data_IF_984002602450
#
_entry.id   IF_984002602450
#
_cell.length_a   1.000
_cell.length_b   1.000
_cell.length_c   1.000
_cell.angle_alpha   90.00
_cell.angle_beta   90.00
_cell.angle_gamma   90.00
#
_symmetry.space_group_name_H-M   'P 1'
#
loop_
_entity.id
_entity.type
_entity.pdbx_description
1 polymer ?
#
# COMPACT_ATOMS: atom_id res chain seq x y z
N UNK A 1 5.93 -18.71 2.08
CA UNK A 1 6.32 -18.02 0.61
C UNK A 1 7.08 -17.10 0.38
N UNK A 2 7.74 -17.81 -0.63
CA UNK A 2 9.06 -16.22 -1.14
C UNK A 2 8.21 -15.05 -2.20
N UNK A 3 8.85 -13.89 -1.81
CA UNK A 3 8.16 -12.79 -2.13
C UNK A 3 8.17 -12.48 -2.66
N UNK A 4 8.14 -13.42 -4.20
CA UNK A 4 8.59 -13.10 -5.63
C UNK A 4 7.04 -13.68 -5.62
N UNK A 5 7.01 -14.62 -5.31
CA UNK A 5 5.35 -15.48 -5.82
C UNK A 5 4.41 -15.08 -5.24
N UNK A 6 4.69 -14.33 -4.11
CA UNK A 6 3.61 -13.72 -3.17
C UNK A 6 2.63 -12.47 -4.51
N UNK A 7 4.01 -11.63 -4.98
CA UNK A 7 3.63 -10.36 -5.64
C UNK A 7 3.23 -10.63 -7.22
N UNK A 8 4.35 -11.53 -7.56
CA UNK A 8 3.55 -12.38 -9.41
C UNK A 8 2.51 -12.89 -8.82
N UNK A 9 2.31 -13.57 -8.02
CA UNK A 9 0.78 -14.05 -7.63
C UNK A 9 -0.64 -13.68 -7.64
N UNK A 10 -0.12 -12.20 -6.80
CA UNK A 10 -1.34 -11.07 -6.56
C UNK A 10 -1.53 -10.57 -8.24
N UNK A 11 -0.97 -10.44 -9.28
CA UNK A 11 -1.17 -10.05 -10.50
C UNK A 11 -2.08 -11.04 -11.22
N UNK A 12 -1.50 -12.26 -11.10
CA UNK A 12 -1.78 -13.54 -12.18
C UNK A 12 -2.95 -14.59 -11.48
N UNK A 13 -2.83 -14.85 -10.26
CA UNK A 13 -3.59 -15.71 -9.60
C UNK A 13 -3.90 -15.25 -7.89
N UNK A 14 -4.80 -13.56 -7.80
CA UNK A 14 -4.79 -13.34 -6.67
C UNK A 14 -5.76 -13.81 -5.80
N UNK A 15 -6.72 -14.97 -6.02
CA UNK A 15 -7.42 -15.42 -5.13
C UNK A 15 -6.25 -16.72 -4.28
N UNK A 16 -6.16 -17.55 -5.39
CA UNK A 16 -5.15 -18.53 -4.21
C UNK A 16 -3.90 -18.26 -3.90
N UNK A 17 -3.30 -16.78 -3.73
CA UNK A 17 -2.15 -16.09 -3.61
C UNK A 17 -2.40 -15.51 -2.18
N UNK A 18 -3.30 -14.84 -2.46
CA UNK A 18 -4.51 -14.25 -0.61
C UNK A 18 -5.13 -15.81 -0.30
N UNK A 19 -4.83 -16.62 -0.45
CA UNK A 19 -5.59 -17.63 0.61
C UNK A 19 -4.35 -18.53 0.91
N UNK A 20 -3.45 -18.84 0.25
CA UNK A 20 -2.07 -19.38 0.21
C UNK A 20 -1.53 -18.55 1.49
N UNK A 21 -1.41 -17.01 1.74
CA UNK A 21 -0.63 -16.07 2.10
C UNK A 21 -1.67 -15.91 3.62
N UNK A 22 -2.73 -16.36 3.71
CA UNK A 22 -4.07 -16.10 4.15
C UNK A 22 -3.74 -16.29 5.72
N UNK A 23 -3.11 -17.40 6.46
CA UNK A 23 -2.50 -17.56 7.78
C UNK A 23 -1.06 -17.51 8.24
N UNK A 24 -0.06 -16.82 7.45
CA UNK A 24 1.15 -15.97 7.31
C UNK A 24 1.22 -15.05 7.02
N UNK A 25 2.04 -14.18 8.61
CA UNK A 25 2.56 -13.03 8.44
C UNK A 25 3.46 -12.29 7.10
N UNK A 26 3.25 -11.88 6.10
CA UNK A 26 4.01 -11.47 4.82
C UNK A 26 4.77 -10.46 5.07
N UNK A 27 5.67 -10.38 6.82
CA UNK A 27 6.18 -8.78 6.97
C UNK A 27 7.54 -8.34 6.30
N UNK A 28 7.93 -9.47 5.84
CA UNK A 28 9.13 -9.36 5.28
C UNK A 28 8.76 -8.79 3.59
N UNK A 29 7.86 -9.40 3.08
CA UNK A 29 7.53 -8.94 1.57
C UNK A 29 7.17 -7.48 1.88
N UNK A 30 6.00 -7.22 3.33
CA UNK A 30 5.47 -5.79 3.28
C UNK A 30 6.62 -4.92 3.39
N UNK A 31 7.86 -5.23 4.66
CA UNK A 31 8.91 -4.17 4.78
C UNK A 31 9.91 -4.14 3.51
N UNK A 32 10.01 -4.92 2.70
CA UNK A 32 10.58 -5.07 1.59
C UNK A 32 10.10 -3.62 0.34
N UNK A 33 9.07 -3.75 0.12
CA UNK A 33 8.06 -3.55 -0.61
C UNK A 33 7.65 -1.69 -0.10
N UNK A 34 7.92 -1.72 0.98
CA UNK A 34 7.47 -0.04 1.63
C UNK A 34 9.27 0.42 1.28
N UNK A 35 9.70 -0.33 1.73
CA UNK A 35 11.55 0.06 0.93
C UNK A 35 12.03 0.80 -0.19
N UNK A 36 10.99 -0.12 -0.70
CA UNK A 36 11.56 -0.16 -1.96
C UNK A 36 10.67 1.52 -2.58
N UNK A 37 9.40 1.26 -2.09
CA UNK A 37 8.53 2.53 -2.41
C UNK A 37 9.02 4.05 -1.88
N UNK A 38 9.54 3.77 -0.86
CA UNK A 38 10.42 5.19 -0.14
C UNK A 38 11.69 5.41 -0.65
N UNK A 39 12.20 4.57 -1.19
CA UNK A 39 13.45 4.62 -1.82
C UNK A 39 13.21 5.73 -3.52
N UNK A 40 12.10 4.68 -4.03
CA UNK A 40 11.67 5.86 -5.12
C UNK A 40 11.04 7.07 -4.95
N UNK A 41 10.15 7.42 -4.06
CA UNK A 41 9.90 8.59 -3.59
C UNK A 41 10.79 9.52 -3.14
N UNK A 42 11.29 9.30 -2.64
CA UNK A 42 13.04 9.99 -2.27
C UNK A 42 13.78 10.54 -2.57
N UNK A 43 14.52 9.67 -3.89
CA UNK A 43 14.92 9.64 -5.25
C UNK A 43 14.52 10.50 -6.53
N UNK A 44 12.81 10.78 -6.09
CA UNK A 44 12.41 11.48 -7.28
C UNK A 44 12.23 12.84 -6.71
N UNK A 45 12.33 13.73 -5.62
CA UNK A 45 12.10 14.79 -5.14
C UNK A 45 13.80 15.48 -5.45
N UNK A 46 13.54 16.64 -5.84
CA UNK A 46 14.97 17.64 -5.80
C UNK A 46 14.62 18.07 -4.86
N UNK A 47 14.23 18.75 -3.48
CA UNK A 47 14.98 18.40 -2.28
C UNK A 47 16.07 17.67 -1.88
N UNK A 48 16.24 16.16 -1.69
CA UNK A 48 16.72 15.29 -1.82
C UNK A 48 17.83 14.60 -2.27
N UNK A 49 17.75 15.07 -3.81
CA UNK A 49 19.08 15.19 -4.76
C UNK A 49 20.24 16.23 -3.93
N UNK A 50 19.79 17.67 -3.82
CA UNK A 50 20.56 18.63 -3.40
C UNK A 50 20.99 18.29 -1.96
N UNK A 51 20.54 18.00 -1.23
CA UNK A 51 20.59 17.33 0.26
C UNK A 51 21.89 16.24 0.10
N UNK A 52 21.41 15.13 -0.79
CA UNK A 52 22.53 14.11 -0.85
C UNK A 52 23.65 14.90 -1.81
N UNK A 53 24.22 15.51 -1.88
CA UNK A 53 25.14 16.29 -2.66
C UNK A 53 25.81 17.11 -2.25
N UNK A 54 25.21 17.82 -1.08
CA UNK A 54 25.63 18.75 0.35
C UNK A 54 26.58 17.83 1.30
N UNK A 55 24.94 16.93 2.19
CA UNK A 55 25.63 16.92 3.06
C UNK A 55 24.65 14.60 2.97
N UNK A 56 25.62 13.48 2.45
CA UNK A 56 24.94 12.27 2.31
C UNK A 56 24.37 12.01 3.61
N UNK A 57 24.58 12.47 5.36
CA UNK A 57 24.88 11.31 6.01
C UNK A 57 23.19 12.25 6.61
N UNK A 58 23.16 13.49 6.65
CA UNK A 58 21.72 13.90 6.86
C UNK A 58 20.90 13.65 5.66
N UNK A 59 21.25 13.27 4.54
CA UNK A 59 20.30 13.22 3.61
C UNK A 59 19.93 11.53 3.72
N UNK A 60 20.70 10.51 4.35
CA UNK A 60 20.43 9.13 5.11
C UNK A 60 19.33 9.30 6.44
N UNK A 61 19.95 10.40 6.56
CA UNK A 61 18.90 10.75 8.03
C UNK A 61 17.49 10.89 7.79
N UNK A 62 17.51 12.13 6.59
CA UNK A 62 16.11 12.26 6.39
C UNK A 62 15.35 11.45 5.72
N UNK A 63 15.98 10.08 4.86
CA UNK A 63 15.50 9.32 3.94
C UNK A 63 14.59 8.16 5.03
N UNK A 64 16.18 8.02 5.66
CA UNK A 64 15.35 6.75 7.09
C UNK A 64 14.19 6.81 8.18
N UNK A 65 13.56 8.21 8.45
CA UNK A 65 12.77 8.82 9.05
C UNK A 65 11.80 8.94 7.69
N UNK A 66 11.61 9.09 6.55
CA UNK A 66 10.72 9.09 5.56
C UNK A 66 10.47 7.38 5.18
N UNK A 67 11.56 6.77 5.36
CA UNK A 67 11.26 5.48 5.08
C UNK A 67 10.33 4.43 6.70
N UNK A 68 10.58 5.13 7.65
CA UNK A 68 9.79 4.52 9.00
C UNK A 68 8.50 5.24 8.94
N UNK A 69 8.19 6.74 8.21
CA UNK A 69 7.04 7.02 8.25
C UNK A 69 5.54 6.16 7.13
N UNK A 70 6.37 5.70 6.04
CA UNK A 70 6.03 5.29 4.94
C UNK A 70 5.07 3.55 5.48
N UNK A 71 6.39 2.92 6.02
CA UNK A 71 6.01 2.10 6.76
C UNK A 71 4.61 1.91 7.67
N UNK A 72 5.20 3.07 8.45
CA UNK A 72 4.28 3.20 9.87
C UNK A 72 2.76 3.93 9.62
N UNK A 73 2.66 4.67 8.05
CA UNK A 73 1.51 5.10 7.58
C UNK A 73 0.70 3.50 6.59
N UNK A 74 1.16 2.76 5.89
CA UNK A 74 0.98 1.72 5.29
C UNK A 74 0.07 0.79 6.68
N UNK A 75 0.96 0.69 7.70
CA UNK A 75 0.64 -0.30 8.99
C UNK A 75 -0.49 0.15 9.31
N UNK A 76 -0.92 1.45 9.56
CA UNK A 76 -1.84 2.19 10.07
C UNK A 76 -3.21 1.91 9.32
N UNK A 77 -2.87 2.44 8.20
CA UNK A 77 -3.90 1.98 7.14
C UNK A 77 -4.47 0.80 7.20
N UNK A 78 -3.76 -0.32 7.12
CA UNK A 78 -4.03 -1.33 7.44
C UNK A 78 -4.76 -2.06 8.41
N UNK A 79 -4.00 -1.76 9.67
CA UNK A 79 -5.01 -1.62 10.99
C UNK A 79 -6.28 -0.88 11.21
N UNK A 80 -6.67 -0.15 10.34
CA UNK A 80 -7.80 0.65 10.55
C UNK A 80 -9.18 -0.10 9.05
N UNK A 81 -8.37 -0.49 8.19
CA UNK A 81 -9.51 -1.73 7.71
C UNK A 81 -9.60 -3.03 8.13
N UNK A 82 -8.96 -3.28 9.20
CA UNK A 82 -9.03 -4.36 9.93
C UNK A 82 -10.22 -4.30 11.11
N UNK A 83 -10.11 -2.80 11.80
CA UNK A 83 -10.53 -2.20 12.59
C UNK A 83 -12.23 -2.13 12.09
N UNK A 84 -12.21 -1.49 10.87
CA UNK A 84 -13.71 -1.54 9.98
C UNK A 84 -13.94 -2.85 10.02
N UNK A 85 -13.21 -3.73 9.37
CA UNK A 85 -13.55 -5.07 9.10
C UNK A 85 -14.33 -5.83 10.17
N UNK A 86 -13.53 -5.75 11.33
CA UNK A 86 -14.36 -6.31 12.73
C UNK A 86 -15.64 -5.88 13.00
N UNK A 87 -15.50 -4.41 12.56
CA UNK A 87 -16.96 -3.34 13.11
C UNK A 87 -17.89 -3.98 12.66
N UNK A 88 -17.66 -4.82 11.26
CA UNK A 88 -18.86 -5.36 10.54
C UNK A 88 -19.41 -6.43 10.77
N UNK A 89 -18.42 -7.20 11.40
CA UNK A 89 -18.11 -8.60 12.47
C UNK A 89 -17.48 -9.43 11.69
N UNK A 90 -16.51 -8.60 11.13
CA UNK A 90 -15.21 -9.64 10.87
C UNK A 90 -14.71 -10.59 11.98
N UNK A 91 -14.27 -11.69 11.53
CA UNK A 91 -13.10 -12.37 12.61
C UNK A 91 -11.31 -12.96 12.53
N UNK A 92 -11.43 -12.01 11.06
CA UNK A 92 -9.33 -12.32 10.56
C UNK A 92 -8.99 -11.52 11.58
N UNK A 93 -7.58 -12.23 11.66
CA UNK A 93 -6.62 -12.00 12.17
C UNK A 93 -5.66 -10.51 12.04
N UNK A 94 -5.08 -10.20 12.79
CA UNK A 94 -4.70 -8.68 12.82
C UNK A 94 -3.29 -8.77 12.14
N UNK A 95 -2.51 -9.45 12.56
CA UNK A 95 -0.57 -9.46 12.00
C UNK A 95 -1.04 -10.27 10.25
N UNK A 96 -1.66 -11.50 9.71
CA UNK A 96 -1.84 -11.62 8.32
C UNK A 96 -2.53 -10.26 8.07
N UNK A 97 -3.48 -10.03 8.55
CA UNK A 97 -4.25 -8.83 7.45
C UNK A 97 -3.41 -7.46 7.75
N UNK A 98 -2.85 -7.37 8.06
CA UNK A 98 -1.94 -5.77 8.18
C UNK A 98 -1.10 -6.03 7.30
N UNK A 99 -0.28 -7.08 7.53
CA UNK A 99 1.10 -7.36 6.90
C UNK A 99 0.97 -7.98 5.15
N UNK A 100 -0.36 -8.40 4.84
CA UNK A 100 -1.12 -8.61 3.52
C UNK A 100 -1.90 -7.38 2.76
N UNK A 101 -2.06 -6.54 4.03
CA UNK A 101 -2.53 -5.05 3.36
C UNK A 101 -1.54 -4.11 2.65
N UNK A 102 -0.50 -4.45 3.37
CA UNK A 102 0.40 -3.56 3.00
C UNK A 102 1.11 -3.93 1.59
N UNK A 103 1.38 -5.20 1.33
CA UNK A 103 1.68 -5.82 0.75
C UNK A 103 0.48 -5.70 -0.61
N UNK A 104 -0.55 -6.11 -0.43
CA UNK A 104 -1.60 -5.40 -1.55
C UNK A 104 -1.32 -3.95 -2.28
N UNK A 105 -1.19 -2.61 -1.02
CA UNK A 105 -0.97 -1.46 -1.17
C UNK A 105 0.12 -0.90 -2.10
N UNK A 106 1.48 -1.68 -1.97
CA UNK A 106 2.31 -1.44 -2.49
C UNK A 106 2.58 -2.54 -4.15
N UNK A 107 2.14 -3.30 -3.99
CA UNK A 107 2.11 -4.10 -5.59
C UNK A 107 1.26 -3.68 -6.28
N UNK A 108 0.57 -2.78 -6.06
CA UNK A 108 -0.60 -2.35 -6.96
C UNK A 108 -0.25 -0.74 -6.94
N UNK A 109 0.65 -0.39 -6.22
CA UNK A 109 1.04 1.30 -6.22
C UNK A 109 2.33 1.30 -7.04
N UNK A 110 3.14 0.40 -6.77
CA UNK A 110 4.46 0.50 -7.02
C UNK A 110 5.04 1.01 -8.45
N UNK A 111 3.98 0.18 -9.44
CA UNK A 111 3.82 0.67 -11.37
C UNK A 111 3.26 2.07 -11.23
N UNK A 112 2.46 2.69 -10.72
CA UNK A 112 2.11 3.73 -10.74
C UNK A 112 3.11 4.59 -10.42
N UNK A 113 3.79 4.79 -9.37
CA UNK A 113 5.08 5.40 -8.70
C UNK A 113 5.97 5.24 -9.54
N UNK A 114 6.39 3.89 -10.10
CA UNK A 114 7.86 3.96 -11.51
C UNK A 114 7.23 5.02 -12.46
N UNK A 115 5.90 4.87 -13.26
CA UNK A 115 5.40 5.64 -14.26
C UNK A 115 5.92 7.52 -14.20
N UNK A 116 4.92 7.57 -12.54
CA UNK A 116 4.86 9.04 -12.16
C UNK A 116 6.78 9.17 -12.12
N UNK A 117 7.33 8.95 -11.77
CA UNK A 117 9.08 9.23 -11.63
C UNK A 117 9.66 9.70 -13.14
N UNK A 118 9.40 9.27 -13.98
CA UNK A 118 9.09 9.53 -15.45
C UNK A 118 8.48 10.63 -16.42
N UNK A 119 7.36 10.04 -16.20
CA UNK A 119 6.50 10.77 -16.94
C UNK A 119 5.82 12.40 -16.19
N UNK A 120 5.31 13.23 -16.71
CA UNK A 120 4.37 14.19 -16.35
C UNK A 120 2.87 13.87 -15.75
N UNK A 121 1.99 14.11 -14.16
CA UNK A 121 1.31 13.60 -13.97
C UNK A 121 -0.38 13.65 -14.52
N UNK A 122 -0.13 15.28 -15.62
CA UNK A 122 -1.28 15.63 -16.36
C UNK A 122 -1.44 14.65 -17.45
N UNK A 123 -0.27 14.01 -18.00
CA UNK A 123 -0.05 13.27 -19.53
C UNK A 123 -1.59 12.08 -18.74
N UNK A 124 -2.34 11.88 -20.12
CA UNK A 124 -3.79 11.24 -20.38
C UNK A 124 -3.35 9.86 -19.77
N UNK A 125 -2.26 9.12 -20.62
CA UNK A 125 -1.57 7.82 -19.93
C UNK A 125 -1.42 7.93 -18.64
N UNK A 126 -0.72 8.56 -17.87
CA UNK A 126 -0.44 8.32 -16.69
C UNK A 126 -1.83 8.72 -15.44
N UNK A 127 -2.39 9.45 -16.21
CA UNK A 127 -3.68 9.42 -15.24
C UNK A 127 -4.90 7.78 -15.34
N UNK A 128 -4.89 7.61 -16.74
CA UNK A 128 -5.37 6.18 -16.79
C UNK A 128 -4.64 5.10 -15.92
N UNK A 129 -3.65 5.34 -16.41
CA UNK A 129 -2.40 3.68 -15.25
C UNK A 129 -3.07 4.54 -13.70
N UNK A 130 -3.28 5.55 -13.32
CA UNK A 130 -3.50 5.75 -12.00
C UNK A 130 -4.79 5.42 -11.44
N UNK A 131 -6.09 5.31 -12.23
CA UNK A 131 -7.18 5.07 -12.22
C UNK A 131 -7.09 3.61 -12.28
N UNK A 132 -6.45 2.53 -12.99
CA UNK A 132 -6.14 1.32 -13.01
C UNK A 132 -5.52 0.93 -12.46
N UNK A 133 -4.62 1.29 -11.64
CA UNK A 133 -3.75 0.64 -10.48
C UNK A 133 -4.58 1.06 -9.14
N UNK A 134 -5.60 2.10 -9.32
CA UNK A 134 -6.37 2.66 -8.08
C UNK A 134 -7.38 1.79 -7.68
N UNK A 135 -8.05 1.07 -8.44
CA UNK A 135 -8.81 0.19 -8.95
C UNK A 135 -8.83 -0.85 -8.93
N UNK A 136 -7.79 -1.49 -9.41
CA UNK A 136 -6.90 -2.56 -8.85
C UNK A 136 -6.59 -3.23 -7.14
N UNK A 137 -6.19 -2.41 -6.50
CA UNK A 137 -5.73 -2.21 -5.34
C UNK A 137 -6.99 -2.01 -4.59
N UNK A 138 -8.40 -1.68 -4.89
CA UNK A 138 -9.64 -1.91 -4.36
C UNK A 138 -9.90 -3.08 -4.41
N UNK A 139 -9.78 -3.83 -5.81
CA UNK A 139 -10.39 -5.02 -6.09
C UNK A 139 -9.69 -6.13 -5.17
N UNK A 140 -8.21 -6.32 -4.87
CA UNK A 140 -7.36 -7.09 -4.26
C UNK A 140 -7.72 -6.73 -2.90
N UNK A 141 -7.87 -5.53 -2.37
CA UNK A 141 -7.86 -5.29 -0.54
C UNK A 141 -9.85 -5.52 -0.59
N UNK A 142 -10.75 -5.49 -1.68
CA UNK A 142 -11.75 -6.39 -1.16
C UNK A 142 -11.62 -7.67 -1.28
N UNK A 143 -11.19 -8.78 -2.23
CA UNK A 143 -10.59 -10.01 -1.89
C UNK A 143 -9.46 -10.12 -0.89
N UNK A 144 -9.00 -9.29 -0.47
CA UNK A 144 -8.20 -9.73 1.04
C UNK A 144 -8.93 -10.02 2.14
N UNK A 145 -9.78 -8.94 2.64
CA UNK A 145 -10.72 -8.25 3.62
C UNK A 145 -11.91 -9.63 3.32
N UNK A 146 -12.30 -10.03 2.71
CA UNK A 146 -12.88 -10.77 2.24
C UNK A 146 -12.72 -12.67 2.72
N UNK A 147 -11.70 -12.70 2.16
CA UNK A 147 -10.81 -14.00 2.61
C UNK A 147 -10.45 -14.16 3.96
N UNK A 148 -9.58 -12.87 4.70
CA UNK A 148 -9.60 -13.11 5.75
C UNK A 148 -10.49 -12.90 6.89
N UNK A 149 -11.44 -11.99 6.77
CA UNK A 149 -13.01 -12.14 7.77
C UNK A 149 -14.13 -12.47 7.60
N UNK A 150 -13.79 -13.38 6.76
CA UNK A 150 -14.98 -14.55 6.02
C UNK A 150 -16.73 -13.29 6.31
N UNK A 151 -15.98 -12.14 5.45
CA UNK A 151 -17.41 -11.02 5.37
C UNK A 151 -17.87 -11.70 3.55
N UNK A 152 -19.40 -10.96 3.79
CA UNK A 152 -19.87 -10.94 2.41
C UNK A 152 -18.98 -9.77 1.61
N UNK A 153 -19.18 -10.16 -0.12
CA UNK A 153 -18.41 -9.36 -0.65
C UNK A 153 -18.75 -8.04 -0.50
N UNK A 154 -19.89 -7.43 -0.08
CA UNK A 154 -20.85 -6.24 -0.15
C UNK A 154 -19.79 -5.55 0.92
N UNK A 155 -20.11 -6.11 2.11
CA UNK A 155 -19.21 -5.60 3.14
C UNK A 155 -17.89 -5.71 3.58
N UNK A 156 -17.21 -6.28 2.84
CA UNK A 156 -15.66 -6.25 2.11
C UNK A 156 -15.70 -4.52 1.70
N UNK A 157 -16.27 -4.59 -0.07
CA UNK A 157 -16.38 -3.50 -0.60
C UNK A 157 -16.00 -2.55 0.53
N UNK A 158 -17.69 -2.25 1.45
CA UNK A 158 -17.79 -1.45 2.49
C UNK A 158 -16.43 -0.93 3.40
N UNK A 159 -16.11 -2.08 4.26
CA UNK A 159 -15.00 -1.77 4.86
C UNK A 159 -13.33 -0.96 4.38
N UNK A 160 -13.20 -1.59 3.15
CA UNK A 160 -12.22 -0.88 2.01
C UNK A 160 -12.93 0.66 1.60
N UNK A 161 -13.99 0.42 0.84
CA UNK A 161 -14.26 1.89 0.42
C UNK A 161 -14.17 3.18 1.18
N UNK A 162 -15.03 2.74 2.90
CA UNK A 162 -14.76 3.37 3.79
C UNK A 162 -13.21 4.15 4.44
N UNK A 163 -12.47 2.98 4.13
CA UNK A 163 -11.11 3.29 4.47
C UNK A 163 -10.32 3.98 3.63
N UNK A 164 -10.45 4.02 2.12
CA UNK A 164 -9.76 4.59 0.71
C UNK A 164 -10.13 6.14 1.24
N UNK A 165 -11.79 6.41 1.68
CA UNK A 165 -12.17 7.96 1.51
C UNK A 165 -11.24 8.28 2.96
N UNK A 166 -11.29 7.30 3.70
CA UNK A 166 -10.44 7.93 5.22
C UNK A 166 -9.22 8.41 4.66
N UNK A 167 -8.64 7.82 3.95
CA UNK A 167 -7.19 8.28 2.95
C UNK A 167 -7.17 9.00 2.29
N UNK A 168 -7.91 8.85 1.50
CA UNK A 168 -8.73 10.46 0.79
C UNK A 168 -8.32 11.98 1.53
N UNK A 169 -9.39 11.61 2.53
CA UNK A 169 -10.21 13.03 3.30
C UNK A 169 -8.75 13.29 3.96
N UNK A 170 -7.73 12.90 4.31
CA UNK A 170 -6.35 12.74 4.76
C UNK A 170 -5.52 13.43 4.30
N UNK A 171 -5.36 13.02 3.29
CA UNK A 171 -4.13 13.68 1.90
C UNK A 171 -5.03 14.63 1.46
N UNK A 172 -5.97 14.82 1.89
CA UNK A 172 -6.77 16.46 0.77
C UNK A 172 -7.21 17.46 1.96
N UNK A 173 -7.26 16.68 2.97
CA UNK A 173 -7.44 17.97 4.35
C UNK A 173 -6.10 17.97 5.35
N UNK A 174 -5.36 18.21 4.38
CA UNK A 174 -3.72 18.50 4.86
C UNK A 174 -3.79 19.60 6.22
N UNK A 175 -2.72 20.13 7.05
CA UNK A 175 -3.02 20.58 8.19
C UNK A 175 -3.97 21.73 7.54
N UNK A 176 -4.77 22.72 8.23
CA UNK A 176 -5.67 23.92 8.24
C UNK A 176 -4.20 24.86 8.23
N UNK A 177 -3.71 25.46 7.28
CA UNK A 177 -2.80 26.84 7.59
C UNK A 177 -3.08 27.40 8.52
#
# INVERSE_FOLDING_TARGET
>A
MWWHRLILGLWYRPVETLDEARDRGTWGAAVMLSLVSGLIGVVSVTPFRQQWTADRAAALQVAGLAEAGILLASLALGAVTHGIARTLGGSGRFSPTASLFIVVFWVTDLPRLAIVAWLPTDATFVQAATYATWGFGFALAVLLIRGQHHLTTLKSAAAVSVQMLAALALLRLGPVR
#
